data_IF_199945545223
#
_entry.id   IF_199945545223
#
_cell.length_a   1.000
_cell.length_b   1.000
_cell.length_c   1.000
_cell.angle_alpha   90.00
_cell.angle_beta   90.00
_cell.angle_gamma   90.00
#
_symmetry.space_group_name_H-M   'P 1'
#
loop_
_entity.id
_entity.type
_entity.pdbx_description
1 polymer ?
#
# COMPACT_ATOMS: atom_id res chain seq x y z
N UNK A 1 -29.38 3.77 2.04
CA UNK A 1 -27.65 3.97 1.64
C UNK A 1 -26.24 2.89 1.52
N UNK A 2 -26.64 1.70 1.07
CA UNK A 2 -25.29 0.32 1.42
C UNK A 2 -23.80 1.19 1.27
N UNK A 3 -23.38 1.47 2.23
CA UNK A 3 -21.92 1.48 1.62
C UNK A 3 -21.24 0.66 1.41
N UNK A 4 -20.48 0.48 0.30
CA UNK A 4 -19.72 -0.31 -1.03
C UNK A 4 -19.03 -1.35 0.71
N UNK A 5 -19.12 -1.91 1.64
CA UNK A 5 -18.27 -3.10 2.04
C UNK A 5 -17.80 -3.58 1.39
N UNK A 6 -16.10 -3.32 1.10
CA UNK A 6 -15.08 -4.21 0.63
C UNK A 6 -14.92 -5.16 1.80
N UNK A 7 -14.50 -6.46 1.03
CA UNK A 7 -14.94 -7.65 1.68
C UNK A 7 -13.80 -7.83 3.11
N UNK A 8 -14.09 -7.78 4.05
CA UNK A 8 -13.72 -7.70 5.24
C UNK A 8 -12.21 -8.88 4.81
N UNK A 9 -10.91 -8.26 4.94
CA UNK A 9 -10.05 -8.99 5.13
C UNK A 9 -9.43 -8.90 3.32
N UNK A 10 -9.07 -8.31 2.66
CA UNK A 10 -8.81 -8.25 1.23
C UNK A 10 -8.42 -6.90 0.99
N UNK A 11 -7.03 -6.33 1.08
CA UNK A 11 -5.89 -5.52 0.24
C UNK A 11 -6.97 -5.09 -0.29
N UNK A 12 -7.07 -3.14 -0.98
CA UNK A 12 -7.27 -2.30 -1.38
C UNK A 12 -6.04 -1.90 -2.46
N UNK A 13 -6.58 -1.64 -3.41
CA UNK A 13 -5.17 -1.37 -4.61
C UNK A 13 -5.31 0.42 -5.22
N UNK A 14 -4.63 0.98 -5.15
CA UNK A 14 -4.98 2.49 -5.58
C UNK A 14 -3.55 2.63 -6.64
N UNK A 15 -4.17 3.05 -7.82
CA UNK A 15 -3.23 4.02 -8.77
C UNK A 15 -2.58 5.59 -8.31
N UNK A 16 -1.14 5.22 -8.87
CA UNK A 16 -0.82 6.12 -8.30
C UNK A 16 0.02 7.28 -9.43
N UNK A 17 -0.77 8.51 -9.27
CA UNK A 17 -0.51 9.24 -10.06
C UNK A 17 0.64 10.77 -10.32
N UNK A 18 1.53 10.88 -11.12
CA UNK A 18 2.53 11.97 -11.14
C UNK A 18 1.79 13.32 -11.44
N UNK A 19 2.08 14.23 -11.02
CA UNK A 19 1.42 15.58 -11.78
C UNK A 19 2.38 16.29 -12.12
N UNK A 20 2.69 15.96 -13.36
CA UNK A 20 4.08 16.60 -13.97
C UNK A 20 3.05 17.73 -15.03
N UNK A 21 3.65 18.89 -15.14
CA UNK A 21 3.30 20.04 -15.92
C UNK A 21 1.60 20.06 -16.53
N UNK A 22 0.95 19.53 -15.99
CA UNK A 22 -0.53 19.68 -15.99
C UNK A 22 -1.03 18.80 -17.08
N UNK A 23 -0.08 17.87 -16.87
CA UNK A 23 -0.98 16.58 -16.96
C UNK A 23 -0.73 14.86 -16.30
N UNK A 24 -1.53 13.85 -15.82
CA UNK A 24 -1.65 13.30 -14.83
C UNK A 24 -1.39 12.28 -15.86
N UNK A 25 -0.33 11.82 -14.99
CA UNK A 25 0.97 10.46 -15.80
C UNK A 25 0.73 9.43 -14.65
N UNK A 26 0.37 8.35 -15.12
CA UNK A 26 0.41 6.95 -14.37
C UNK A 26 1.96 6.75 -13.74
N UNK A 27 2.18 6.83 -12.66
CA UNK A 27 3.35 6.68 -12.21
C UNK A 27 3.56 5.45 -11.25
N UNK A 28 2.44 4.55 -11.01
CA UNK A 28 2.17 3.00 -10.44
C UNK A 28 1.34 2.85 -9.56
N UNK A 29 1.11 1.65 -8.51
CA UNK A 29 0.18 1.35 -7.64
C UNK A 29 0.43 1.22 -6.55
N UNK A 30 -0.47 1.76 -5.38
CA UNK A 30 -0.19 1.32 -4.27
C UNK A 30 -1.34 0.17 -3.99
N UNK A 31 -0.37 -1.12 -2.89
CA UNK A 31 -1.69 -2.04 -2.63
C UNK A 31 -1.13 -2.11 -1.57
N UNK A 32 -2.25 -2.74 -0.90
CA UNK A 32 -2.36 -2.37 0.99
C UNK A 32 -2.95 -4.03 1.67
N UNK A 33 -2.43 -4.64 2.77
CA UNK A 33 -3.11 -6.13 3.03
C UNK A 33 -3.39 -5.99 4.25
N UNK A 34 -4.08 -6.75 4.97
CA UNK A 34 -4.51 -7.22 6.34
C UNK A 34 -3.02 -8.11 6.72
N UNK A 35 -2.40 -8.48 7.33
CA UNK A 35 -1.33 -9.20 8.05
C UNK A 35 -1.56 -9.12 9.81
N UNK A 36 -1.30 -10.53 10.07
CA UNK A 36 -0.74 -10.42 11.64
C UNK A 36 0.37 -10.12 11.79
N UNK A 37 0.23 -8.83 12.65
CA UNK A 37 1.45 -8.49 13.58
C UNK A 37 1.76 -9.36 14.60
N UNK A 38 2.95 -9.89 15.47
CA UNK A 38 2.77 -10.33 16.57
C UNK A 38 4.48 -10.01 17.27
N UNK A 39 4.04 -9.36 18.72
CA UNK A 39 4.97 -8.90 19.55
C UNK A 39 6.25 -10.23 19.56
N UNK A 40 7.03 -9.99 19.94
CA UNK A 40 8.19 -11.04 19.90
C UNK A 40 8.93 -10.78 20.99
N UNK A 41 8.93 -11.63 22.38
CA UNK A 41 9.27 -11.94 23.58
C UNK A 41 10.35 -13.34 23.17
N UNK A 42 11.21 -13.07 24.63
CA UNK A 42 12.70 -14.03 24.92
C UNK A 42 13.63 -13.87 24.45
N UNK A 43 14.72 -14.60 24.30
CA UNK A 43 15.54 -14.38 23.88
C UNK A 43 15.86 -14.46 22.07
N UNK A 44 16.54 -14.10 21.11
CA UNK A 44 16.70 -13.88 20.02
C UNK A 44 17.27 -15.59 19.49
N UNK A 45 17.69 -16.29 20.02
CA UNK A 45 17.81 -17.52 19.69
C UNK A 45 16.71 -18.51 19.84
N UNK A 46 15.72 -18.41 20.66
CA UNK A 46 14.22 -18.88 20.98
C UNK A 46 13.37 -18.07 20.96
N UNK A 47 13.18 -16.69 19.94
CA UNK A 47 11.99 -16.13 19.84
C UNK A 47 10.72 -16.97 20.49
N UNK A 48 9.63 -16.33 21.29
CA UNK A 48 8.17 -16.32 20.89
C UNK A 48 7.30 -15.67 20.11
N UNK A 49 6.42 -15.79 19.60
CA UNK A 49 5.34 -14.79 19.15
C UNK A 49 4.15 -14.58 19.91
N UNK A 50 3.89 -13.37 20.24
CA UNK A 50 2.82 -13.25 21.24
C UNK A 50 1.60 -12.20 20.31
N UNK A 51 0.38 -12.04 21.31
CA UNK A 51 -0.58 -10.73 20.92
C UNK A 51 -0.78 -10.59 19.48
N UNK A 52 -1.41 -11.51 19.06
CA UNK A 52 -1.83 -11.45 17.20
C UNK A 52 -2.58 -9.80 16.88
N UNK A 53 -1.92 -9.37 16.48
CA UNK A 53 -2.59 -8.18 15.88
C UNK A 53 -3.04 -8.11 14.65
N UNK A 54 -4.10 -7.42 14.08
CA UNK A 54 -4.42 -7.28 12.66
C UNK A 54 -4.16 -6.03 12.31
N UNK A 55 -2.74 -5.58 11.55
CA UNK A 55 -1.91 -4.48 10.92
C UNK A 55 -2.60 -4.52 9.69
N UNK A 56 -2.28 -3.20 8.81
CA UNK A 56 -2.54 -2.73 7.38
C UNK A 56 -0.82 -2.77 7.00
N UNK A 57 -0.33 -3.33 6.28
CA UNK A 57 0.84 -3.55 5.64
C UNK A 57 0.23 -2.98 3.94
N UNK A 58 1.50 -1.99 3.89
CA UNK A 58 1.27 -1.52 1.88
C UNK A 58 2.29 -1.35 1.58
N UNK A 59 2.89 -1.71 0.14
CA UNK A 59 3.79 -1.80 -1.28
C UNK A 59 3.36 -0.92 -1.56
N UNK A 60 4.28 0.06 -2.49
CA UNK A 60 4.25 1.14 -3.46
C UNK A 60 5.22 0.43 -4.68
N UNK A 61 4.26 0.29 -5.54
CA UNK A 61 5.47 -0.23 -7.20
C UNK A 61 5.24 1.14 -7.87
N UNK A 62 6.62 1.53 -8.38
CA UNK A 62 6.54 2.74 -9.47
C UNK A 62 6.62 2.20 -11.02
N UNK A 63 5.83 2.47 -11.67
CA UNK A 63 5.92 2.31 -12.96
C UNK A 63 6.88 3.03 -13.66
N UNK A 64 8.47 2.50 -14.37
CA UNK A 64 9.10 3.29 -14.58
C UNK A 64 10.36 2.38 -14.90
N UNK A 65 11.41 2.46 -15.73
CA UNK A 65 12.77 1.58 -16.51
C UNK A 65 13.82 2.34 -16.16
N UNK A 66 13.72 2.51 -14.81
CA UNK A 66 14.87 2.28 -13.07
C UNK A 66 14.82 1.26 -12.46
N UNK A 67 15.76 0.77 -11.74
CA UNK A 67 15.88 -0.06 -10.64
C UNK A 67 15.49 0.44 -9.17
N UNK A 68 13.93 0.95 -9.66
CA UNK A 68 13.16 1.82 -8.68
C UNK A 68 12.41 0.61 -7.63
N UNK A 69 12.93 0.42 -6.52
CA UNK A 69 13.09 -0.68 -5.87
C UNK A 69 11.65 -0.21 -5.08
N UNK A 70 10.73 -1.37 -4.98
CA UNK A 70 9.43 -0.92 -4.61
C UNK A 70 9.64 -0.65 -3.13
N UNK A 71 8.74 0.57 -2.44
CA UNK A 71 9.00 0.94 -1.16
C UNK A 71 7.74 0.07 -0.04
N UNK A 72 8.21 -0.42 0.78
CA UNK A 72 7.34 -1.15 1.83
C UNK A 72 6.60 -0.17 3.11
N UNK A 73 5.69 -0.48 3.57
CA UNK A 73 5.16 0.04 4.94
C UNK A 73 6.17 0.61 6.09
N UNK A 74 7.52 -0.71 6.06
CA UNK A 74 8.61 -0.79 7.51
C UNK A 74 9.83 -0.56 6.63
N UNK A 75 9.99 0.05 5.23
CA UNK A 75 10.85 0.79 5.13
C UNK A 75 10.94 1.86 6.40
N UNK A 76 12.47 2.21 6.21
CA UNK A 76 13.15 2.94 7.14
C UNK A 76 12.42 4.42 6.22
N UNK A 77 11.68 5.34 7.09
CA UNK A 77 11.62 6.98 6.42
C UNK A 77 10.41 6.39 5.42
N UNK A 78 9.62 5.28 5.08
CA UNK A 78 8.32 5.47 4.93
C UNK A 78 7.12 5.95 5.30
N UNK A 79 6.31 6.88 4.83
CA UNK A 79 5.23 7.58 5.61
C UNK A 79 4.01 6.31 5.93
N UNK A 80 3.22 7.02 6.81
CA UNK A 80 2.04 6.22 7.36
C UNK A 80 1.21 6.41 6.09
N UNK A 81 0.37 5.28 6.14
CA UNK A 81 -0.49 4.58 4.87
C UNK A 81 -1.70 6.33 5.07
N UNK A 82 -1.90 6.68 3.80
CA UNK A 82 -3.22 8.32 4.09
C UNK A 82 -3.85 7.70 4.85
N UNK A 83 -4.66 8.75 5.45
CA UNK A 83 -6.51 8.76 5.91
C UNK A 83 -6.99 8.85 4.81
N UNK A 84 -8.35 8.10 4.57
CA UNK A 84 -9.46 8.31 3.38
C UNK A 84 -9.40 9.25 2.77
N UNK A 85 -9.63 10.49 3.66
CA UNK A 85 -9.66 12.09 3.20
C UNK A 85 -8.30 12.53 2.44
N UNK A 86 -7.13 11.71 2.60
CA UNK A 86 -5.90 12.23 1.86
C UNK A 86 -5.74 11.77 0.58
N UNK A 87 -5.54 12.25 -0.39
CA UNK A 87 -5.37 12.29 -1.58
C UNK A 87 -4.00 11.89 -2.35
N UNK A 88 -2.78 11.83 -1.58
CA UNK A 88 -1.67 11.95 -1.72
C UNK A 88 -0.57 11.01 -0.44
N UNK A 89 0.30 10.59 -1.39
CA UNK A 89 1.22 9.63 -0.46
C UNK A 89 2.73 10.47 -1.21
N UNK A 90 3.61 10.63 -0.19
CA UNK A 90 5.26 10.67 -0.73
C UNK A 90 5.44 8.84 -1.11
N UNK A 91 6.26 8.91 -2.50
CA UNK A 91 6.85 7.68 -2.73
C UNK A 91 8.07 8.15 -3.10
N UNK A 92 9.26 7.79 -1.93
CA UNK A 92 10.47 8.00 -2.85
C UNK A 92 10.91 9.69 -3.14
N UNK A 93 10.34 10.21 -1.91
CA UNK A 93 10.87 11.97 -2.24
C UNK A 93 9.48 12.08 -3.26
N UNK A 94 8.71 11.83 -3.81
CA UNK A 94 7.94 12.00 -5.00
C UNK A 94 6.61 12.23 -4.11
N UNK A 95 5.86 13.24 -4.36
CA UNK A 95 4.16 13.69 -3.80
C UNK A 95 3.35 13.09 -4.95
N UNK A 96 2.62 11.76 -4.96
CA UNK A 96 1.80 11.10 -5.95
C UNK A 96 0.88 11.28 -5.26
N UNK A 97 -0.30 11.44 -6.48
CA UNK A 97 -1.79 11.52 -6.18
C UNK A 97 -2.06 9.96 -6.11
N UNK A 98 -2.93 9.71 -5.07
CA UNK A 98 -3.90 8.37 -4.90
C UNK A 98 -5.48 8.09 -5.65
N UNK A 99 -5.37 7.20 -6.28
CA UNK A 99 -7.35 6.83 -6.67
C UNK A 99 -7.27 5.45 -6.37
N UNK A 100 -8.29 5.60 -5.56
CA UNK A 100 -8.52 4.08 -5.22
C UNK A 100 -9.21 3.53 -6.11
N UNK A 101 -8.87 2.26 -6.13
CA UNK A 101 -9.97 1.28 -7.44
C UNK A 101 -10.64 0.71 -6.56
N UNK A 102 -11.67 -0.01 -7.42
CA UNK A 102 -12.72 -0.37 -6.98
C UNK A 102 -13.17 -1.53 -8.36
N UNK A 103 -14.32 -2.85 -7.94
CA UNK A 103 -14.83 -3.71 -8.41
C UNK A 103 -13.82 -4.38 -9.46
N UNK A 104 -13.68 -4.25 -11.00
CA UNK A 104 -13.12 -5.29 -11.52
C UNK A 104 -12.06 -4.40 -12.10
N UNK A 105 -11.77 -3.55 -12.01
CA UNK A 105 -10.63 -2.53 -12.08
C UNK A 105 -9.83 -2.59 -10.83
N UNK A 106 -9.68 -3.33 -9.74
CA UNK A 106 -9.58 -3.39 -8.84
C UNK A 106 -8.80 -4.82 -8.58
N UNK A 107 -9.87 -5.78 -8.52
CA UNK A 107 -8.89 -6.95 -9.27
C UNK A 107 -8.20 -7.36 -10.10
N UNK A 108 -8.26 -6.75 -11.53
CA UNK A 108 -7.16 -7.10 -12.55
C UNK A 108 -5.74 -6.14 -11.88
N UNK A 109 -6.22 -5.03 -11.38
CA UNK A 109 -4.81 -4.66 -10.57
C UNK A 109 -4.09 -5.45 -9.23
N UNK A 110 -4.87 -5.79 -8.59
CA UNK A 110 -4.43 -6.80 -7.78
C UNK A 110 -4.15 -8.31 -7.80
N UNK A 111 -4.70 -8.40 -9.39
CA UNK A 111 -3.80 -10.07 -9.47
C UNK A 111 -2.33 -9.69 -10.07
N UNK A 112 -2.73 -8.58 -10.86
CA UNK A 112 -1.11 -8.23 -11.65
C UNK A 112 0.02 -7.17 -10.83
N UNK A 113 -0.39 -6.67 -9.91
CA UNK A 113 0.23 -5.76 -8.79
C UNK A 113 0.29 -6.60 -7.14
N UNK A 114 -0.26 -7.40 -7.08
CA UNK A 114 -0.67 -7.63 -5.52
C UNK A 114 0.91 -8.50 -5.21
N UNK A 115 0.67 -9.02 -3.78
CA UNK A 115 1.52 -9.39 -3.07
C UNK A 115 1.62 -11.04 -3.60
#
# INVERSE_FOLDING_TARGET
MTEPVTPEGTGRVARLWADDEGTARLAGHLVTRVCTHWDTVGPQTFPRHVNPEPRVQWRAHLDGAGDDEDLYSDDPGAPPLPRDDDDRLEVRGRRLRLEWLDGDEAAAAWERHGW
#
